data_IF_308888802175
#
_entry.id   IF_308888802175
#
_cell.length_a   1.000
_cell.length_b   1.000
_cell.length_c   1.000
_cell.angle_alpha   90.00
_cell.angle_beta   90.00
_cell.angle_gamma   90.00
#
_symmetry.space_group_name_H-M   'P 1'
#
loop_
_entity.id
_entity.type
_entity.pdbx_description
1 polymer ?
#
# COMPACT_ATOMS: atom_id res chain seq x y z
N UNK A 1 15.69 -4.66 8.96
CA UNK A 1 16.15 -4.33 7.74
C UNK A 1 16.72 -2.78 7.40
N UNK A 2 18.06 -2.92 6.62
CA UNK A 2 18.72 -1.85 6.95
C UNK A 2 18.86 -1.43 5.08
N UNK A 3 19.74 -0.58 5.12
CA UNK A 3 19.82 0.32 3.77
C UNK A 3 20.55 -0.54 2.75
N UNK A 4 22.08 -1.45 3.43
CA UNK A 4 22.26 -2.52 2.99
C UNK A 4 20.84 -3.51 1.88
N UNK A 5 20.05 -4.36 2.86
CA UNK A 5 19.16 -5.04 2.65
C UNK A 5 18.10 -4.41 1.38
N UNK A 6 17.95 -3.28 1.25
CA UNK A 6 17.28 -2.44 0.31
C UNK A 6 18.24 -2.55 -1.15
N UNK A 7 19.26 -2.13 -0.77
CA UNK A 7 19.70 -2.33 -1.82
C UNK A 7 19.97 -3.87 -2.34
N UNK A 8 20.63 -4.37 -1.83
CA UNK A 8 20.56 -6.21 -1.94
C UNK A 8 19.32 -6.57 -2.93
N UNK A 9 17.92 -5.89 -2.32
CA UNK A 9 15.91 -6.55 -3.05
C UNK A 9 16.70 -5.85 -4.49
N UNK A 10 16.98 -4.54 -4.06
CA UNK A 10 16.48 -3.10 -5.48
C UNK A 10 17.22 -4.03 -6.36
N UNK A 11 18.73 -3.81 -6.50
CA UNK A 11 19.48 -3.62 -7.37
C UNK A 11 20.23 -5.39 -7.51
N UNK A 12 20.11 -6.11 -6.43
CA UNK A 12 20.64 -7.66 -6.73
C UNK A 12 20.06 -8.99 -6.54
N UNK A 13 18.38 -8.48 -6.55
CA UNK A 13 17.77 -10.07 -6.66
C UNK A 13 17.45 -10.41 -5.53
N UNK A 14 17.57 -9.91 -4.32
CA UNK A 14 17.36 -10.64 -2.98
C UNK A 14 16.15 -11.40 -2.92
N UNK A 15 15.96 -12.08 -2.53
CA UNK A 15 14.46 -12.83 -2.15
C UNK A 15 14.14 -12.30 -0.83
N UNK A 16 12.80 -11.88 -0.77
CA UNK A 16 12.16 -11.25 0.00
C UNK A 16 11.06 -12.58 0.57
N UNK A 17 10.89 -12.59 2.15
CA UNK A 17 10.01 -13.44 2.89
C UNK A 17 9.71 -12.53 3.86
N UNK A 18 8.69 -13.17 4.32
CA UNK A 18 7.61 -12.64 5.23
C UNK A 18 7.68 -13.26 6.39
N UNK A 19 8.25 -12.86 7.71
CA UNK A 19 7.94 -13.56 8.89
C UNK A 19 6.47 -14.28 9.40
N UNK A 20 6.26 -15.20 10.00
CA UNK A 20 4.75 -15.56 10.70
C UNK A 20 4.60 -14.42 11.29
N UNK A 21 5.55 -13.97 12.27
CA UNK A 21 5.20 -13.00 13.29
C UNK A 21 4.24 -11.62 12.58
N UNK A 22 5.44 -11.29 11.47
CA UNK A 22 4.69 -10.00 10.54
C UNK A 22 2.99 -10.18 10.34
N UNK A 23 3.48 -11.71 9.57
CA UNK A 23 1.81 -12.02 9.19
C UNK A 23 0.79 -11.86 9.98
N UNK A 24 0.92 -12.48 11.37
CA UNK A 24 0.40 -12.78 12.37
C UNK A 24 -0.27 -11.24 12.90
N UNK A 25 0.64 -10.28 13.01
CA UNK A 25 0.69 -9.06 13.45
C UNK A 25 -0.29 -8.25 12.39
N UNK A 26 -0.70 -8.05 11.30
CA UNK A 26 -1.36 -8.27 10.15
C UNK A 26 -2.46 -8.22 10.19
N UNK A 27 -2.55 -10.08 10.26
CA UNK A 27 -3.86 -10.32 10.85
C UNK A 27 -4.44 -9.73 12.06
N UNK A 28 -3.67 -9.35 13.11
CA UNK A 28 -4.65 -8.83 13.81
C UNK A 28 -5.04 -7.16 13.60
N UNK A 29 -4.01 -6.49 13.06
CA UNK A 29 -4.72 -4.88 12.62
C UNK A 29 -5.91 -5.21 11.66
N UNK A 30 -5.28 -6.24 10.91
CA UNK A 30 -6.84 -6.37 9.55
C UNK A 30 -8.15 -6.56 10.34
N UNK A 31 -8.04 -7.62 11.84
CA UNK A 31 -9.09 -8.05 12.29
C UNK A 31 -10.05 -6.52 13.09
N UNK A 32 -8.86 -5.67 13.63
CA UNK A 32 -9.31 -4.20 13.83
C UNK A 32 -10.57 -3.62 13.26
N UNK A 33 -9.52 -3.56 11.46
CA UNK A 33 -9.82 -2.81 10.37
C UNK A 33 -11.67 -3.60 10.15
N UNK A 34 -11.77 -4.99 10.11
CA UNK A 34 -12.98 -5.42 9.91
C UNK A 34 -14.19 -5.02 10.84
N UNK A 35 -13.99 -4.62 12.24
CA UNK A 35 -14.62 -4.33 13.50
C UNK A 35 -14.59 -2.65 13.08
N UNK A 36 -14.11 -1.78 12.52
CA UNK A 36 -14.17 -0.35 12.26
C UNK A 36 -15.04 -0.63 10.78
N UNK A 37 -14.95 -1.31 10.17
CA UNK A 37 -15.89 -1.24 8.69
C UNK A 37 -17.74 -1.49 9.13
N UNK A 38 -17.74 -2.60 10.09
CA UNK A 38 -19.41 -3.20 11.19
C UNK A 38 -19.34 -1.74 11.88
N UNK A 39 -19.15 -1.21 12.36
CA UNK A 39 -19.00 0.30 12.92
C UNK A 39 -20.02 1.17 12.69
N UNK A 40 -20.82 1.78 13.81
CA UNK A 40 -21.78 2.68 13.30
C UNK A 40 -20.79 4.33 13.32
N UNK A 41 -19.70 3.63 14.09
CA UNK A 41 -18.79 5.38 14.36
C UNK A 41 -18.13 6.03 12.86
N UNK A 42 -18.16 6.66 12.11
CA UNK A 42 -17.09 7.10 11.16
C UNK A 42 -16.00 6.79 11.45
N UNK A 43 -15.37 6.28 10.31
CA UNK A 43 -13.68 5.95 10.06
C UNK A 43 -12.67 6.43 8.83
N UNK A 44 -12.11 7.29 9.09
CA UNK A 44 -11.42 8.37 7.81
C UNK A 44 -11.11 6.98 6.61
N UNK A 45 -11.60 6.69 5.17
CA UNK A 45 -11.24 5.98 4.40
C UNK A 45 -11.90 4.52 4.69
N UNK A 46 -12.67 3.87 5.42
CA UNK A 46 -13.24 3.19 5.67
C UNK A 46 -14.80 3.27 5.52
N UNK A 47 -15.17 4.05 6.40
CA UNK A 47 -16.66 4.10 6.52
C UNK A 47 -17.10 5.77 5.86
N UNK A 48 -15.99 6.58 5.61
CA UNK A 48 -16.21 7.74 5.02
C UNK A 48 -14.69 7.93 3.91
N UNK A 49 -15.86 9.02 2.97
CA UNK A 49 -14.78 9.30 2.02
C UNK A 49 -13.45 10.10 2.24
N UNK A 50 -12.32 11.06 1.13
CA UNK A 50 -11.20 10.80 1.50
C UNK A 50 -11.19 12.68 0.80
N UNK A 51 -10.14 13.07 1.61
CA UNK A 51 -9.95 14.49 1.61
C UNK A 51 -10.89 15.39 1.54
N UNK A 52 -11.55 16.12 0.62
CA UNK A 52 -12.50 16.85 0.82
C UNK A 52 -13.70 16.20 1.40
N UNK A 53 -14.02 15.04 1.02
CA UNK A 53 -14.73 13.70 1.07
C UNK A 53 -14.93 13.62 2.26
N UNK A 54 -13.85 13.50 3.59
CA UNK A 54 -13.23 13.05 4.73
C UNK A 54 -14.74 12.84 5.71
N UNK A 55 -15.76 13.90 5.91
CA UNK A 55 -17.13 13.64 6.53
C UNK A 55 -18.21 13.13 6.24
N UNK A 56 -18.18 12.61 4.65
CA UNK A 56 -19.37 12.21 3.77
C UNK A 56 -19.24 10.36 4.29
N UNK A 57 -20.65 10.02 4.73
CA UNK A 57 -20.40 8.50 4.88
C UNK A 57 -20.81 7.80 3.62
N UNK A 58 -19.78 6.63 3.59
CA UNK A 58 -20.37 5.53 2.61
C UNK A 58 -21.07 4.43 2.78
N UNK A 59 -21.93 4.14 2.29
CA UNK A 59 -23.24 3.16 2.71
C UNK A 59 -21.72 1.93 2.27
N UNK A 60 -21.95 0.57 2.64
CA UNK A 60 -21.15 -0.72 2.80
C UNK A 60 -21.27 -0.89 1.24
N UNK A 61 -22.66 -1.23 0.63
CA UNK A 61 -22.40 -1.64 -1.03
C UNK A 61 -21.57 -0.73 -2.11
N UNK A 62 -21.21 0.24 -1.52
CA UNK A 62 -20.36 1.51 -2.19
C UNK A 62 -18.92 1.34 -1.85
N UNK A 63 -18.48 0.45 -0.61
CA UNK A 63 -17.11 0.99 -0.80
C UNK A 63 -15.95 0.40 -1.31
N UNK A 64 -16.43 -1.01 -1.51
CA UNK A 64 -15.29 -1.21 -2.78
C UNK A 64 -15.50 -0.37 -3.87
N UNK A 65 -16.00 -0.01 -4.66
CA UNK A 65 -16.76 0.85 -5.79
C UNK A 65 -15.26 2.16 -5.30
N UNK A 66 -15.75 2.65 -4.25
CA UNK A 66 -14.55 3.88 -3.77
C UNK A 66 -13.67 3.24 -3.65
N UNK A 67 -13.09 2.36 -3.14
CA UNK A 67 -11.25 1.99 -3.16
C UNK A 67 -11.17 2.05 -4.53
N UNK A 68 -11.61 1.14 -5.49
CA UNK A 68 -10.85 1.15 -6.63
C UNK A 68 -11.25 2.44 -7.23
N UNK A 69 -12.09 3.22 -6.86
CA UNK A 69 -12.38 4.89 -7.66
C UNK A 69 -10.72 5.72 -7.10
N UNK A 70 -10.62 5.45 -5.69
CA UNK A 70 -9.70 6.23 -5.10
C UNK A 70 -7.95 6.00 -5.82
N UNK A 71 -7.77 4.54 -6.53
CA UNK A 71 -6.83 4.04 -7.06
C UNK A 71 -6.53 4.16 -7.70
N UNK A 72 -7.90 4.37 -9.24
CA UNK A 72 -7.78 5.22 -10.56
C UNK A 72 -7.53 6.60 -10.50
N UNK A 73 -8.23 7.36 -9.61
CA UNK A 73 -8.45 8.64 -9.67
C UNK A 73 -7.04 9.36 -9.06
N UNK A 74 -6.19 8.85 -8.50
CA UNK A 74 -5.00 8.80 -8.06
C UNK A 74 -3.81 8.38 -9.18
N UNK A 75 -3.90 7.57 -9.87
CA UNK A 75 -2.89 7.00 -11.24
C UNK A 75 -3.18 8.17 -12.18
N UNK A 76 -2.15 9.38 -11.60
CA UNK A 76 -2.36 10.33 -12.56
C UNK A 76 -0.46 10.79 -12.53
N UNK A 77 0.31 9.86 -12.64
CA UNK A 77 1.69 10.07 -12.65
C UNK A 77 1.73 10.47 -14.36
N UNK A 78 3.02 11.44 -14.42
CA UNK A 78 3.25 11.67 -15.24
C UNK A 78 4.82 12.34 -15.72
N UNK A 79 5.34 11.97 -17.22
CA UNK A 79 6.50 12.28 -17.55
C UNK A 79 7.02 10.99 -17.42
N UNK A 80 9.27 11.05 -17.76
CA UNK A 80 9.72 9.65 -17.76
C UNK A 80 9.19 8.29 -16.32
N UNK A 81 8.95 7.19 -17.05
CA UNK A 81 9.24 5.83 -16.29
C UNK A 81 10.57 6.49 -15.02
N UNK A 82 10.09 6.10 -13.86
CA UNK A 82 11.24 5.83 -12.50
C UNK A 82 11.89 4.63 -12.81
N UNK A 83 13.39 4.82 -12.58
CA UNK A 83 14.47 3.06 -12.03
C UNK A 83 13.88 2.68 -11.56
N UNK A 84 14.27 1.06 -12.64
CA UNK A 84 13.27 -0.13 -12.12
C UNK A 84 13.85 -0.43 -10.41
N UNK A 85 15.13 -0.01 -10.34
CA UNK A 85 16.18 -0.14 -8.84
C UNK A 85 15.29 0.54 -7.94
N UNK A 86 14.71 2.37 -8.46
CA UNK A 86 14.22 3.02 -7.57
C UNK A 86 12.52 2.28 -7.06
N UNK A 87 11.91 2.13 -8.19
CA UNK A 87 10.55 1.66 -8.16
C UNK A 87 10.83 0.14 -7.17
N UNK A 88 11.63 -0.76 -7.33
CA UNK A 88 12.04 -2.04 -6.55
C UNK A 88 12.00 -1.46 -4.97
N UNK A 89 12.96 -0.59 -4.77
CA UNK A 89 13.02 -0.16 -3.37
C UNK A 89 12.11 0.15 -2.83
N UNK A 90 11.04 0.85 -3.72
CA UNK A 90 10.00 1.77 -3.24
C UNK A 90 8.57 0.77 -2.57
N UNK A 91 8.50 -0.84 -3.61
CA UNK A 91 7.66 -1.81 -3.42
C UNK A 91 8.48 -2.41 -1.73
N UNK A 92 9.58 -2.63 -1.70
CA UNK A 92 9.94 -2.93 -0.76
C UNK A 92 10.06 -2.44 0.67
N UNK A 93 10.26 -1.07 0.66
CA UNK A 93 9.74 -0.11 1.72
C UNK A 93 7.99 0.10 2.24
N UNK A 94 7.62 -0.04 1.47
CA UNK A 94 6.11 -0.18 1.47
C UNK A 94 5.51 -1.40 2.11
N UNK A 95 6.40 -2.43 1.36
CA UNK A 95 5.76 -3.91 1.95
C UNK A 95 6.32 -3.64 3.31
N UNK A 96 7.57 -3.53 3.85
CA UNK A 96 8.11 -3.41 5.20
C UNK A 96 7.00 -2.53 6.25
N UNK A 97 6.39 -1.64 5.98
CA UNK A 97 5.06 -0.35 6.05
C UNK A 97 3.97 -1.73 6.61
N UNK A 98 3.60 -2.33 5.19
CA UNK A 98 2.74 -3.47 5.37
C UNK A 98 2.80 -4.33 6.28
N UNK A 99 4.08 -4.83 6.70
CA UNK A 99 4.43 -5.71 7.36
C UNK A 99 4.84 -5.50 8.98
N UNK A 100 4.28 -3.76 9.05
CA UNK A 100 4.37 -3.53 10.64
C UNK A 100 3.45 -3.90 11.38
N UNK A 101 2.00 -4.07 10.86
CA UNK A 101 1.00 -4.68 11.78
C UNK A 101 0.26 -2.83 12.16
N UNK A 102 0.56 -1.95 11.84
CA UNK A 102 0.06 -0.86 12.11
C UNK A 102 -1.47 -0.42 10.56
N UNK A 103 -1.32 -0.34 9.47
CA UNK A 103 -2.10 -0.58 8.43
C UNK A 103 -3.37 -0.91 8.23
N UNK A 104 -3.28 -2.06 8.91
CA UNK A 104 -4.79 -2.67 8.09
C UNK A 104 -4.99 -3.41 7.43
N UNK A 105 -4.14 -3.32 6.44
CA UNK A 105 -4.36 -4.08 5.27
C UNK A 105 -4.05 -5.61 5.47
N UNK A 106 -4.64 -6.29 4.17
CA UNK A 106 -4.85 -7.74 4.33
C UNK A 106 -3.70 -8.49 3.92
N UNK A 107 -3.01 -9.64 5.04
CA UNK A 107 -1.80 -10.26 4.77
C UNK A 107 -1.53 -10.32 3.33
N UNK A 108 -2.37 -10.85 2.41
CA UNK A 108 -2.82 -11.64 0.92
C UNK A 108 -1.59 -10.44 0.13
N UNK A 109 -1.78 -9.12 0.36
CA UNK A 109 -1.59 -7.92 -0.11
C UNK A 109 -0.14 -7.98 -0.18
N UNK A 110 0.43 -7.68 1.08
CA UNK A 110 1.99 -8.07 1.39
C UNK A 110 3.03 -8.82 1.08
N UNK A 111 1.97 -10.38 1.10
CA UNK A 111 2.05 -11.43 0.00
C UNK A 111 2.45 -11.65 -1.48
N UNK A 112 1.76 -10.84 -1.81
CA UNK A 112 1.75 -10.67 -3.13
C UNK A 112 2.39 -9.43 -3.53
N UNK A 113 2.62 -8.73 -3.19
CA UNK A 113 3.93 -7.74 -3.19
C UNK A 113 5.61 -8.07 -3.37
N UNK A 114 5.75 -9.01 -2.34
CA UNK A 114 6.61 -9.88 -1.98
C UNK A 114 6.60 -11.11 -3.25
N UNK A 115 6.03 -10.97 -3.53
CA UNK A 115 5.70 -12.43 -4.75
C UNK A 115 6.41 -11.79 -5.98
N UNK A 116 5.55 -10.57 -6.66
CA UNK A 116 6.06 -9.66 -7.46
C UNK A 116 7.84 -9.08 -7.30
N UNK A 117 7.85 -8.95 -6.36
CA UNK A 117 9.45 -8.48 -5.84
C UNK A 117 10.84 -9.85 -6.36
N UNK A 118 10.24 -10.92 -5.97
CA UNK A 118 10.38 -12.01 -6.29
C UNK A 118 10.84 -13.22 -7.52
N UNK A 119 9.80 -12.22 -8.27
CA UNK A 119 9.74 -12.79 -10.07
C UNK A 119 10.09 -11.80 -10.85
N UNK A 120 10.62 -10.59 -10.09
CA UNK A 120 11.42 -9.56 -10.67
C UNK A 120 9.86 -8.78 -11.67
N UNK A 121 9.19 -8.76 -11.24
CA UNK A 121 7.66 -7.63 -11.72
C UNK A 121 7.88 -6.54 -11.23
N UNK A 122 8.01 -5.61 -11.71
CA UNK A 122 8.23 -4.06 -11.68
C UNK A 122 7.21 -3.32 -11.86
N UNK A 123 6.01 -2.85 -11.71
CA UNK A 123 5.13 -1.58 -12.02
C UNK A 123 5.82 -0.44 -12.66
N UNK A 124 5.38 0.07 -13.70
CA UNK A 124 5.75 1.45 -14.26
C UNK A 124 5.17 2.96 -13.54
N UNK A 125 6.10 3.33 -12.94
CA UNK A 125 5.99 4.56 -11.95
C UNK A 125 6.66 5.80 -12.39
N UNK A 126 6.19 6.67 -12.60
CA UNK A 126 6.10 8.19 -13.40
C UNK A 126 6.98 9.61 -12.35
N UNK A 127 7.53 10.28 -12.97
CA UNK A 127 8.66 10.71 -11.95
C UNK A 127 7.90 12.06 -11.21
N UNK A 128 6.69 12.59 -11.91
CA UNK A 128 5.91 13.78 -11.58
C UNK A 128 5.01 13.15 -11.06
N UNK A 129 3.80 13.60 -10.20
CA UNK A 129 2.64 13.55 -9.97
C UNK A 129 2.25 13.48 -8.33
N UNK A 130 2.69 13.16 -7.83
CA UNK A 130 2.74 13.34 -6.13
C UNK A 130 2.86 14.75 -5.57
N UNK A 131 2.31 15.21 -4.77
CA UNK A 131 2.94 16.77 -4.12
C UNK A 131 3.62 16.08 -2.32
N UNK A 132 3.66 15.23 -2.34
CA UNK A 132 4.68 14.44 -1.16
C UNK A 132 4.06 14.62 0.55
N UNK A 133 2.92 15.83 0.37
CA UNK A 133 2.12 16.11 1.53
C UNK A 133 1.47 15.43 2.26
N UNK A 134 1.11 14.99 1.87
CA UNK A 134 0.27 13.23 2.52
C UNK A 134 0.80 11.77 2.57
N UNK A 135 1.78 12.08 1.86
CA UNK A 135 2.55 10.70 1.19
C UNK A 135 2.45 10.32 -0.39
N UNK A 136 3.42 9.40 -0.74
CA UNK A 136 3.09 9.49 -2.17
C UNK A 136 2.16 8.86 -2.64
N UNK A 137 0.77 9.23 -3.42
CA UNK A 137 -0.37 8.90 -3.44
C UNK A 137 -0.36 8.74 -5.14
N UNK A 138 0.11 9.53 -6.16
CA UNK A 138 0.05 9.41 -7.10
C UNK A 138 1.85 9.63 -7.27
N UNK A 139 2.65 8.88 -6.94
CA UNK A 139 3.80 8.09 -7.86
C UNK A 139 3.31 7.90 -9.21
#
# INVERSE_FOLDING_TARGET
MTAADVIAVARQGARVEISPDALAAMARSRAWIEQLAASSKPAYGISTGFGALANTHIPIEKRVQLQRSLVRSHAAGMGEPVETEVVRALMLLRLKTLCSGHTGARPVVAQTMAELLNAGITPIVHEFGSLGCSGDLAP
#
